data_IF_853869731080
#
_entry.id   IF_853869731080
#
_cell.length_a   1.000
_cell.length_b   1.000
_cell.length_c   1.000
_cell.angle_alpha   90.00
_cell.angle_beta   90.00
_cell.angle_gamma   90.00
#
_symmetry.space_group_name_H-M   'P 1'
#
loop_
_entity.id
_entity.type
_entity.pdbx_description
1 polymer ?
#
# COMPACT_ATOMS: atom_id res chain seq x y z
N UNK A 1 2.55 28.28 -31.23
CA UNK A 1 2.79 27.29 -30.64
C UNK A 1 2.78 27.31 -29.13
N UNK A 2 2.15 27.00 -28.15
CA UNK A 2 2.29 27.41 -26.88
C UNK A 2 3.28 26.67 -26.04
N UNK A 3 4.46 27.36 -25.38
CA UNK A 3 5.91 26.78 -24.78
C UNK A 3 5.55 25.45 -24.03
N UNK A 4 6.00 24.84 -24.37
CA UNK A 4 6.21 23.08 -23.28
C UNK A 4 6.61 23.68 -21.94
N UNK A 5 5.54 23.19 -20.98
CA UNK A 5 5.96 23.33 -19.43
C UNK A 5 7.08 22.31 -19.68
N UNK A 6 7.92 23.12 -18.21
CA UNK A 6 8.86 22.41 -17.33
C UNK A 6 8.45 20.66 -16.85
N UNK A 7 8.84 19.91 -16.80
CA UNK A 7 8.24 18.47 -16.47
C UNK A 7 7.76 18.57 -14.63
N UNK A 8 9.09 19.51 -14.16
CA UNK A 8 8.48 19.80 -12.28
C UNK A 8 7.71 20.29 -12.34
N UNK A 9 7.08 21.40 -12.94
CA UNK A 9 6.26 21.82 -13.05
C UNK A 9 4.52 21.34 -13.38
N UNK A 10 4.55 20.55 -14.41
CA UNK A 10 3.58 19.48 -14.46
C UNK A 10 3.25 18.61 -13.49
N UNK A 11 4.67 17.98 -12.61
CA UNK A 11 4.66 17.01 -11.57
C UNK A 11 3.71 17.56 -10.83
N UNK A 12 3.83 18.74 -10.39
CA UNK A 12 3.93 19.77 -9.13
C UNK A 12 1.99 19.58 -9.18
N UNK A 13 1.32 19.92 -10.62
CA UNK A 13 0.27 20.21 -10.59
C UNK A 13 -0.63 18.87 -10.67
N UNK A 14 0.05 17.87 -10.72
CA UNK A 14 -0.61 16.48 -10.42
C UNK A 14 -0.23 15.93 -9.03
N UNK A 15 0.13 16.83 -8.40
CA UNK A 15 0.00 16.79 -6.80
C UNK A 15 1.77 15.49 -6.76
N UNK A 16 2.21 15.64 -7.62
CA UNK A 16 3.58 14.39 -7.38
C UNK A 16 4.90 15.35 -7.03
N UNK A 17 5.90 14.77 -6.07
CA UNK A 17 7.03 15.11 -5.68
C UNK A 17 7.85 14.26 -6.10
N UNK A 18 9.18 14.91 -6.76
CA UNK A 18 10.44 13.75 -7.22
C UNK A 18 10.97 13.88 -6.43
N UNK A 19 12.37 12.54 -6.31
CA UNK A 19 13.32 12.68 -5.43
C UNK A 19 14.16 11.44 -6.05
N UNK A 20 15.50 11.94 -5.43
CA UNK A 20 16.66 11.06 -5.73
C UNK A 20 17.55 11.15 -4.56
N UNK A 21 17.65 9.36 -4.39
CA UNK A 21 18.23 8.76 -3.24
C UNK A 21 19.38 8.12 -3.62
N UNK A 22 20.14 8.89 -2.94
CA UNK A 22 21.35 7.94 -2.68
C UNK A 22 21.84 7.29 -1.96
N UNK A 23 21.74 5.89 -2.47
CA UNK A 23 21.56 4.60 -1.30
C UNK A 23 23.75 3.89 -0.60
N UNK A 24 24.49 4.93 -0.92
CA UNK A 24 25.51 4.54 -0.13
C UNK A 24 25.95 5.75 0.76
N UNK A 25 25.31 7.20 0.37
CA UNK A 25 25.06 7.92 1.79
C UNK A 25 23.90 8.01 2.59
N UNK A 26 22.77 7.26 2.10
CA UNK A 26 21.40 7.68 2.67
C UNK A 26 20.62 9.09 2.41
N UNK A 27 21.53 9.71 1.48
CA UNK A 27 20.56 10.64 1.83
C UNK A 27 19.48 11.17 0.77
N UNK A 28 18.66 11.86 0.75
CA UNK A 28 17.41 11.74 -0.51
C UNK A 28 17.18 13.35 -0.74
N UNK A 29 17.42 13.35 -1.37
CA UNK A 29 17.19 14.80 -2.57
C UNK A 29 15.84 14.52 -2.97
N UNK A 30 14.99 15.78 -2.40
CA UNK A 30 13.52 16.10 -3.14
C UNK A 30 13.35 17.11 -3.54
N UNK A 31 12.40 17.38 -4.66
CA UNK A 31 12.15 18.41 -5.44
C UNK A 31 11.25 19.64 -4.27
N UNK A 32 11.31 20.94 -4.26
CA UNK A 32 10.79 21.99 -3.61
C UNK A 32 9.62 21.75 -3.41
N UNK A 33 8.36 20.90 -4.08
CA UNK A 33 7.26 21.09 -3.46
C UNK A 33 6.51 19.93 -2.76
N UNK A 34 7.54 19.22 -2.03
CA UNK A 34 7.86 18.17 -1.56
C UNK A 34 6.99 18.49 -0.30
N UNK A 35 6.94 19.69 0.51
CA UNK A 35 6.29 19.75 1.44
C UNK A 35 4.83 20.27 1.12
N UNK A 36 4.57 20.20 -0.41
CA UNK A 36 3.15 20.83 -0.42
C UNK A 36 2.52 19.30 -0.37
N UNK A 37 3.11 18.43 -1.27
CA UNK A 37 2.64 16.84 -1.30
C UNK A 37 2.37 16.28 -0.01
N UNK A 38 3.60 16.19 0.47
CA UNK A 38 3.69 15.68 1.89
C UNK A 38 4.02 16.46 3.50
N UNK A 39 2.17 17.10 3.25
CA UNK A 39 2.45 18.15 4.16
C UNK A 39 2.45 17.79 5.93
N UNK A 40 1.99 16.40 5.70
CA UNK A 40 2.22 15.55 7.67
C UNK A 40 3.42 15.21 7.75
N UNK A 41 4.56 14.95 6.78
CA UNK A 41 5.50 14.45 6.91
C UNK A 41 6.70 15.76 7.25
N UNK A 42 7.80 15.28 8.45
CA UNK A 42 8.42 16.56 9.05
C UNK A 42 9.62 16.41 7.75
N UNK A 43 10.31 17.44 7.60
CA UNK A 43 11.25 17.95 6.25
C UNK A 43 12.60 16.75 7.47
N UNK A 44 12.72 16.57 8.50
CA UNK A 44 13.65 15.89 9.33
C UNK A 44 14.10 14.39 8.67
N UNK A 45 12.37 13.88 8.68
CA UNK A 45 12.13 12.90 8.47
C UNK A 45 12.15 12.15 6.60
N UNK A 46 12.40 13.08 5.77
CA UNK A 46 12.78 13.32 4.38
C UNK A 46 13.87 13.58 4.08
N UNK A 47 15.18 13.57 5.17
CA UNK A 47 16.60 13.36 4.73
C UNK A 47 17.17 12.28 4.11
N UNK A 48 16.42 11.60 4.95
CA UNK A 48 17.57 9.61 4.79
C UNK A 48 16.25 9.37 4.66
N UNK A 49 16.81 7.71 3.87
CA UNK A 49 15.69 6.70 4.20
C UNK A 49 15.96 6.11 5.10
N UNK A 50 16.92 6.07 6.22
CA UNK A 50 16.59 5.39 7.22
C UNK A 50 15.61 6.01 8.36
N UNK A 51 15.40 7.46 8.43
CA UNK A 51 14.85 8.21 9.16
C UNK A 51 13.19 8.52 8.38
N UNK A 52 12.98 8.52 6.76
CA UNK A 52 11.96 7.96 6.20
C UNK A 52 11.38 6.69 6.77
N UNK A 53 11.93 5.27 6.99
CA UNK A 53 11.46 3.98 6.63
C UNK A 53 10.59 4.23 8.07
N UNK A 54 11.30 4.76 9.30
CA UNK A 54 10.72 4.73 10.38
C UNK A 54 9.19 5.29 10.63
N UNK A 55 9.04 6.02 9.58
CA UNK A 55 7.22 6.12 9.52
C UNK A 55 6.45 5.38 8.61
N UNK A 56 6.82 4.40 7.74
CA UNK A 56 6.11 3.41 7.01
C UNK A 56 6.21 2.19 7.93
N UNK A 57 4.31 2.11 7.62
CA UNK A 57 3.92 0.80 7.91
C UNK A 57 2.91 0.02 7.40
N UNK A 58 3.30 -1.00 7.69
CA UNK A 58 3.80 -2.01 8.80
C UNK A 58 4.97 -2.19 8.31
N UNK A 59 5.51 -2.45 7.30
CA UNK A 59 6.74 -2.64 6.39
C UNK A 59 7.33 -1.53 6.23
N UNK A 60 8.40 -1.48 7.24
CA UNK A 60 9.52 -0.51 6.97
C UNK A 60 10.63 -0.85 6.50
N UNK A 61 10.74 -1.82 5.84
CA UNK A 61 11.24 -2.51 4.67
C UNK A 61 11.26 -2.43 3.11
N UNK A 62 9.90 -2.33 3.06
CA UNK A 62 9.07 -2.02 1.47
C UNK A 62 10.17 -1.78 0.53
N UNK A 63 10.77 -0.11 0.93
CA UNK A 63 11.37 0.41 -0.17
C UNK A 63 12.73 -0.18 -0.70
N UNK A 64 13.70 -0.54 0.39
CA UNK A 64 14.17 -1.56 0.34
C UNK A 64 14.93 -2.87 -0.14
N UNK A 65 13.48 -3.48 -0.09
CA UNK A 65 12.78 -4.72 -0.67
C UNK A 65 12.73 -4.72 -1.47
N UNK A 66 12.25 -3.57 -2.43
CA UNK A 66 11.84 -3.64 -3.75
C UNK A 66 12.95 -3.18 -4.71
N UNK A 67 13.78 -2.44 -4.25
CA UNK A 67 15.05 -1.99 -4.94
C UNK A 67 16.26 -3.47 -4.74
N UNK A 68 16.07 -4.46 -3.57
CA UNK A 68 17.01 -5.24 -3.44
C UNK A 68 16.30 -6.54 -4.27
N UNK A 69 15.75 -6.63 -4.32
CA UNK A 69 15.07 -7.77 -5.06
C UNK A 69 14.97 -8.03 -6.66
N UNK A 70 15.65 -7.15 -7.52
CA UNK A 70 15.61 -7.07 -8.80
C UNK A 70 16.73 -7.52 -9.36
N UNK A 71 16.69 -8.41 -10.11
CA UNK A 71 18.10 -8.72 -10.65
C UNK A 71 18.93 -8.07 -11.36
N UNK A 72 20.14 -7.87 -11.32
CA UNK A 72 20.98 -6.98 -11.70
C UNK A 72 20.78 -6.87 -13.52
N UNK A 73 20.40 -6.02 -14.02
CA UNK A 73 20.78 -5.58 -15.85
C UNK A 73 21.55 -4.96 -15.95
N UNK A 74 22.44 -6.05 -16.78
CA UNK A 74 23.38 -5.19 -17.50
C UNK A 74 23.20 -3.93 -18.09
N UNK A 75 23.99 -3.02 -18.21
CA UNK A 75 23.49 -1.92 -19.07
C UNK A 75 23.32 -0.55 -18.82
N UNK A 76 24.04 -0.34 -17.59
CA UNK A 76 22.88 1.05 -17.14
C UNK A 76 21.62 1.78 -17.05
N UNK A 77 20.96 0.75 -17.82
CA UNK A 77 19.30 1.15 -17.64
C UNK A 77 18.83 1.18 -16.15
N UNK A 78 18.06 1.88 -15.68
CA UNK A 78 17.33 1.44 -14.36
C UNK A 78 16.56 0.60 -14.78
N UNK A 79 16.09 0.24 -13.00
CA UNK A 79 15.44 -1.35 -13.09
C UNK A 79 14.21 -0.33 -12.67
N UNK A 80 13.08 -0.46 -13.05
CA UNK A 80 11.65 -0.10 -12.96
C UNK A 80 10.81 -0.90 -11.46
N UNK A 81 10.21 0.18 -10.68
CA UNK A 81 9.71 -0.17 -9.20
C UNK A 81 8.56 0.59 -9.03
N UNK A 82 7.56 -0.42 -8.72
CA UNK A 82 6.86 0.58 -8.41
C UNK A 82 6.31 0.05 -6.71
N UNK A 83 5.79 0.47 -6.34
CA UNK A 83 5.59 0.23 -4.44
C UNK A 83 4.29 1.20 -4.07
N UNK A 84 3.20 0.56 -3.25
CA UNK A 84 2.49 1.05 -2.35
C UNK A 84 3.12 1.05 -0.67
N UNK A 85 2.63 1.81 -0.25
CA UNK A 85 2.95 1.48 1.32
C UNK A 85 2.20 3.00 2.28
N UNK A 86 2.11 2.43 3.99
CA UNK A 86 1.22 3.49 4.41
C UNK A 86 2.77 4.47 5.23
N UNK A 87 2.30 5.57 5.55
CA UNK A 87 2.93 6.60 6.36
C UNK A 87 2.43 6.99 7.17
N UNK A 88 2.93 6.83 8.83
CA UNK A 88 2.37 7.65 9.80
C UNK A 88 3.35 8.44 10.26
N UNK A 89 2.81 10.01 10.71
CA UNK A 89 3.94 10.65 11.02
C UNK A 89 4.26 10.88 12.47
N UNK A 90 2.87 10.58 13.41
CA UNK A 90 2.86 10.23 14.56
C UNK A 90 1.84 9.40 14.79
N UNK A 91 2.14 8.43 15.78
CA UNK A 91 1.46 7.23 16.49
C UNK A 91 -0.11 7.71 16.01
N UNK A 92 -0.64 8.69 16.57
CA UNK A 92 -2.05 9.77 16.85
C UNK A 92 -2.51 10.06 15.85
N UNK A 93 -1.39 10.32 14.34
CA UNK A 93 -2.16 10.48 12.78
C UNK A 93 -2.65 9.48 11.84
N UNK A 94 -3.68 10.04 11.09
CA UNK A 94 -3.91 8.87 10.43
C UNK A 94 -2.91 8.52 9.37
N UNK A 95 -3.26 7.29 8.94
CA UNK A 95 -2.06 6.32 8.03
C UNK A 95 -2.53 7.60 6.63
N UNK A 96 -1.27 7.80 6.14
CA UNK A 96 -1.09 8.79 4.38
C UNK A 96 -0.40 7.17 3.35
N UNK A 97 -1.64 6.94 2.61
CA UNK A 97 -0.76 5.79 1.65
C UNK A 97 -0.05 6.73 0.44
N UNK A 98 0.68 6.75 -0.01
CA UNK A 98 1.85 6.91 -0.76
C UNK A 98 1.96 5.58 -1.61
N UNK A 99 1.78 6.20 -3.16
CA UNK A 99 1.99 5.37 -4.07
C UNK A 99 3.64 6.11 -4.76
N UNK A 100 4.88 5.30 -4.65
CA UNK A 100 6.25 5.56 -4.56
C UNK A 100 6.16 4.78 -6.67
N UNK A 101 6.84 5.50 -7.72
CA UNK A 101 7.03 4.80 -8.62
C UNK A 101 8.33 5.46 -9.35
N UNK A 102 9.68 4.70 -9.34
CA UNK A 102 10.80 4.58 -9.37
C UNK A 102 11.63 3.92 -10.63
N UNK A 103 12.98 4.48 -10.61
CA UNK A 103 14.20 3.00 -11.09
C UNK A 103 14.73 3.37 -10.25
N UNK A 104 15.80 2.37 -9.90
CA UNK A 104 17.00 2.04 -9.03
C UNK A 104 18.15 2.05 -10.00
N UNK A 105 19.28 2.36 -9.76
CA UNK A 105 20.56 2.19 -10.78
C UNK A 105 21.13 1.08 -10.11
N UNK A 106 22.57 -0.14 -10.41
CA UNK A 106 23.29 0.16 -10.17
C UNK A 106 24.65 0.71 -10.15
N UNK A 107 25.89 0.73 -9.06
CA UNK A 107 26.85 0.36 -9.43
C UNK A 107 27.66 0.18 -9.79
N UNK A 108 28.98 0.21 -9.91
CA UNK A 108 30.25 -0.20 -10.76
C UNK A 108 30.34 -1.76 -10.01
N UNK A 109 29.66 -2.03 -8.55
CA UNK A 109 30.01 -3.29 -7.98
C UNK A 109 28.43 -4.64 -8.33
N UNK A 110 27.83 -3.79 -9.07
CA UNK A 110 26.15 -4.38 -9.68
C UNK A 110 25.11 -3.84 -8.44
N UNK A 111 25.56 -3.12 -7.15
CA UNK A 111 24.58 -3.15 -6.24
C UNK A 111 23.96 -2.42 -6.49
N UNK A 112 22.49 -1.74 -5.61
CA UNK A 112 21.49 -1.11 -5.82
C UNK A 112 22.73 0.43 -5.40
N UNK A 113 22.96 1.36 -6.03
CA UNK A 113 23.41 2.60 -5.54
C UNK A 113 23.04 4.13 -5.30
N UNK A 114 21.60 4.23 -6.44
CA UNK A 114 20.85 4.87 -6.81
C UNK A 114 19.58 4.42 -7.21
N UNK A 115 18.66 5.58 -6.15
CA UNK A 115 16.83 5.12 -6.48
C UNK A 115 16.56 6.28 -7.07
N UNK A 116 15.54 6.94 -8.00
CA UNK A 116 14.60 8.22 -8.51
C UNK A 116 13.53 7.71 -9.14
N UNK A 117 12.88 8.81 -8.73
CA UNK A 117 11.51 8.81 -8.98
C UNK A 117 10.42 9.59 -8.21
N UNK A 118 9.47 9.78 -8.23
CA UNK A 118 8.12 10.07 -7.56
C UNK A 118 7.14 9.39 -6.90
N UNK A 119 6.50 10.32 -5.98
CA UNK A 119 5.71 10.04 -5.13
C UNK A 119 4.42 10.55 -4.96
N UNK A 120 2.92 10.43 -4.76
CA UNK A 120 2.02 11.04 -4.74
C UNK A 120 1.38 10.20 -3.77
N UNK A 121 0.25 10.97 -2.82
CA UNK A 121 -0.61 10.25 -1.89
C UNK A 121 -1.75 9.75 -2.56
N UNK A 122 -2.00 8.89 -1.88
CA UNK A 122 -2.64 7.41 -2.68
C UNK A 122 -4.31 7.23 -2.15
N UNK A 123 -4.65 8.03 -1.19
CA UNK A 123 -5.63 7.90 0.05
C UNK A 123 -6.73 7.32 -0.88
N UNK A 124 -7.17 8.17 -1.74
CA UNK A 124 -8.55 7.98 -1.89
C UNK A 124 -8.80 6.60 -2.43
N UNK A 125 -7.62 6.07 -3.82
CA UNK A 125 -7.95 4.62 -4.35
C UNK A 125 -7.61 3.94 -3.37
N UNK A 126 -6.89 3.85 -2.31
CA UNK A 126 -6.57 2.45 -1.23
C UNK A 126 -7.86 2.60 -0.46
N UNK A 127 -8.46 3.39 -0.45
CA UNK A 127 -9.94 3.49 0.54
C UNK A 127 -10.94 2.79 0.14
N UNK A 128 -11.18 3.68 -1.59
CA UNK A 128 -11.70 2.64 -2.53
C UNK A 128 -11.13 1.44 -2.49
N UNK A 129 -10.28 1.18 -2.88
CA UNK A 129 -9.47 -0.26 -3.48
C UNK A 129 -10.03 -1.64 -2.34
N UNK A 130 -9.67 -0.41 -0.83
CA UNK A 130 -10.02 -1.32 0.54
C UNK A 130 -11.85 -1.54 0.64
N UNK A 131 -12.61 -0.78 0.38
CA UNK A 131 -14.05 -0.98 0.17
C UNK A 131 -14.56 -2.03 -0.97
N UNK A 132 -13.82 -1.99 -1.87
CA UNK A 132 -14.21 -2.99 -2.66
C UNK A 132 -14.05 -4.27 -2.37
N UNK A 133 -12.73 -4.75 -1.74
CA UNK A 133 -12.41 -5.88 -1.04
C UNK A 133 -13.30 -6.18 0.17
N UNK A 134 -13.68 -4.94 1.12
CA UNK A 134 -14.82 -5.32 1.82
C UNK A 134 -16.14 -5.87 1.17
N UNK A 135 -16.73 -5.27 0.43
CA UNK A 135 -17.88 -5.65 -0.54
C UNK A 135 -17.65 -7.19 -0.25
N UNK A 136 -16.53 -7.28 -1.53
CA UNK A 136 -16.23 -8.30 -2.36
C UNK A 136 -16.21 -9.98 -1.36
N UNK A 137 -15.77 -9.58 0.26
CA UNK A 137 -15.13 -10.47 1.26
C UNK A 137 -16.74 -10.95 2.36
N UNK A 138 -17.44 -9.33 2.53
CA UNK A 138 -18.65 -9.50 3.58
C UNK A 138 -19.76 -9.39 3.20
N UNK A 139 -21.03 -9.90 3.31
CA UNK A 139 -21.92 -9.06 3.28
C UNK A 139 -22.66 -8.37 3.53
N UNK A 140 -23.17 -7.40 2.75
CA UNK A 140 -23.77 -6.06 2.89
C UNK A 140 -24.43 -5.85 4.33
N UNK A 141 -25.26 -6.98 4.47
CA UNK A 141 -26.37 -6.25 5.87
C UNK A 141 -25.54 -6.93 6.84
N UNK A 142 -25.21 -8.18 7.26
CA UNK A 142 -24.66 -8.43 8.20
C UNK A 142 -23.26 -8.07 8.53
N UNK A 143 -22.77 -7.49 7.99
CA UNK A 143 -20.64 -7.06 7.55
C UNK A 143 -19.65 -8.28 8.03
N UNK A 144 -20.38 -9.79 8.13
CA UNK A 144 -19.93 -10.80 8.57
C UNK A 144 -19.29 -11.11 6.72
N UNK A 145 -18.07 -12.25 7.04
CA UNK A 145 -17.83 -12.96 6.03
C UNK A 145 -19.13 -13.31 4.78
N UNK A 146 -19.29 -13.07 3.90
CA UNK A 146 -20.30 -14.02 2.76
C UNK A 146 -20.10 -15.30 2.59
N UNK A 147 -20.94 -15.95 1.75
CA UNK A 147 -20.79 -17.42 1.65
C UNK A 147 -18.98 -17.80 1.23
N UNK A 148 -18.93 -17.31 0.25
CA UNK A 148 -17.95 -17.45 -0.39
C UNK A 148 -16.75 -17.44 0.27
N UNK A 149 -16.42 -16.62 0.96
CA UNK A 149 -15.21 -16.56 1.68
C UNK A 149 -15.50 -17.35 3.39
N UNK A 150 -17.00 -17.18 3.56
CA UNK A 150 -17.11 -18.17 4.77
C UNK A 150 -16.72 -19.80 4.42
N UNK A 151 -16.36 -20.29 3.30
CA UNK A 151 -16.13 -21.50 2.87
C UNK A 151 -14.62 -21.90 2.76
N UNK A 152 -14.16 -20.34 2.59
CA UNK A 152 -12.68 -20.56 1.89
C UNK A 152 -11.49 -20.47 3.29
N UNK A 153 -12.53 -19.95 4.54
CA UNK A 153 -11.98 -19.49 5.52
C UNK A 153 -12.07 -21.08 6.04
N UNK A 154 -13.28 -22.02 6.24
CA UNK A 154 -13.80 -22.70 6.66
C UNK A 154 -12.76 -24.29 6.38
N UNK A 155 -12.06 -23.86 4.51
CA UNK A 155 -11.22 -25.03 4.15
C UNK A 155 -9.97 -24.66 4.82
N UNK A 156 -9.37 -23.33 5.13
CA UNK A 156 -8.29 -23.02 5.83
C UNK A 156 -8.10 -23.84 7.46
N UNK A 157 -8.81 -23.49 7.45
CA UNK A 157 -9.52 -23.93 9.13
C UNK A 157 -9.03 -25.37 8.99
N UNK A 158 -9.58 -26.20 8.87
CA UNK A 158 -9.40 -27.53 8.37
C UNK A 158 -8.25 -28.05 8.26
N UNK A 159 -7.17 -27.38 7.47
CA UNK A 159 -6.09 -27.38 6.66
C UNK A 159 -4.94 -27.49 8.05
N UNK A 160 -4.93 -26.20 8.47
CA UNK A 160 -4.55 -25.63 9.78
C UNK A 160 -4.40 -26.88 10.82
N UNK A 161 -5.85 -27.11 11.24
CA UNK A 161 -6.22 -27.90 12.31
C UNK A 161 -5.67 -29.78 12.43
N UNK A 162 -5.62 -29.81 10.95
CA UNK A 162 -5.23 -31.40 10.37
C UNK A 162 -3.44 -31.00 10.33
N UNK A 163 -2.84 -30.47 9.98
CA UNK A 163 -1.34 -29.67 9.96
C UNK A 163 -0.84 -29.49 11.51
N UNK A 164 -1.78 -29.15 12.44
CA UNK A 164 -1.17 -29.10 13.79
C UNK A 164 -1.57 -29.95 14.99
N UNK A 165 -2.50 -30.81 14.47
CA UNK A 165 -3.23 -32.06 15.11
C UNK A 165 -4.18 -30.99 16.30
N UNK A 166 -4.85 -30.11 16.03
CA UNK A 166 -5.47 -29.49 16.98
C UNK A 166 -7.35 -29.87 16.40
N UNK A 167 -8.16 -29.21 17.17
CA UNK A 167 -9.67 -29.44 16.89
C UNK A 167 -10.26 -28.19 16.88
N UNK A 168 -11.26 -28.38 15.54
CA UNK A 168 -12.59 -26.68 15.59
C UNK A 168 -13.48 -27.49 15.35
N UNK A 169 -14.56 -26.72 15.38
CA UNK A 169 -16.26 -27.00 15.48
C UNK A 169 -16.79 -25.42 14.94
N UNK A 170 -17.98 -26.18 13.93
CA UNK A 170 -18.44 -25.80 13.28
C UNK A 170 -19.97 -25.69 13.42
N UNK A 171 -20.47 -24.62 13.55
CA UNK A 171 -21.97 -24.87 14.32
C UNK A 171 -22.35 -23.54 13.01
N UNK A 172 -23.88 -24.20 12.51
CA UNK A 172 -24.91 -23.84 11.73
C UNK A 172 -26.16 -23.26 12.61
N UNK A 173 -25.96 -22.17 12.50
CA UNK A 173 -27.45 -21.63 13.02
C UNK A 173 -28.10 -20.87 12.61
N UNK A 174 -30.02 -21.10 12.49
CA UNK A 174 -30.98 -20.84 11.39
C UNK A 174 -31.71 -20.14 12.22
N UNK A 175 -32.82 -18.80 11.55
CA UNK A 175 -33.82 -18.08 12.47
C UNK A 175 -34.81 -19.03 11.82
N UNK A 176 -35.93 -20.01 12.66
CA UNK A 176 -37.21 -20.55 12.84
C UNK A 176 -37.91 -19.35 11.93
N UNK A 177 -38.26 -19.54 10.69
CA UNK A 177 -39.44 -19.50 9.62
C UNK A 177 -38.97 -17.71 9.01
N UNK A 178 -37.80 -17.48 9.17
CA UNK A 178 -37.64 -15.99 8.53
C UNK A 178 -37.94 -16.09 7.25
N UNK A 179 -37.82 -16.60 6.15
CA UNK A 179 -38.42 -16.64 5.07
C UNK A 179 -39.73 -16.14 5.21
N UNK A 180 -40.72 -16.65 5.93
CA UNK A 180 -42.66 -16.11 6.53
C UNK A 180 -42.00 -14.77 6.52
N UNK A 181 -41.07 -14.07 7.57
CA UNK A 181 -40.97 -12.82 8.25
C UNK A 181 -40.83 -12.12 6.92
N UNK A 182 -39.60 -12.25 6.18
CA UNK A 182 -39.10 -11.40 5.19
C UNK A 182 -40.59 -11.23 4.20
N UNK A 183 -40.91 -12.41 3.89
CA UNK A 183 -42.29 -12.16 2.65
C UNK A 183 -43.72 -11.39 3.55
N UNK A 184 -43.67 -11.29 5.02
CA UNK A 184 -44.55 -10.74 5.30
C UNK A 184 -44.33 -9.01 5.75
N UNK A 185 -43.33 -8.87 5.59
CA UNK A 185 -42.67 -6.91 5.98
C UNK A 185 -41.20 -6.82 5.45
N UNK A 186 -41.07 -7.75 4.12
CA UNK A 186 -39.72 -7.47 3.43
C UNK A 186 -38.39 -7.52 3.88
N UNK A 187 -37.53 -7.08 3.24
CA UNK A 187 -36.19 -7.25 4.01
C UNK A 187 -35.05 -6.58 4.88
N UNK A 188 -35.73 -5.52 4.90
CA UNK A 188 -35.76 -3.99 5.51
C UNK A 188 -36.20 -3.90 7.15
N UNK A 189 -36.58 -5.00 7.86
CA UNK A 189 -37.02 -4.97 9.17
C UNK A 189 -35.91 -5.64 10.20
#
# INVERSE_FOLDING_TARGET
MPPVPPAASILASLGQATFAWDLATDVIAWSDNVATVLPEIPGTALATGAEFAKLIEPQRSVRTDAIGQATHVPGGEGVPYRIEYGVRAVTSAPVIWIEETGCWFAGADGRPARAEGVVRINNERHARDEQLLKLSRHDPLTNELNRTHLIASLAETIEECARFRSSCAFMLIGIDHLARVNDAFGFDV
#
